data_IF_846575688426
#
_entry.id   IF_846575688426
#
_cell.length_a   1.000
_cell.length_b   1.000
_cell.length_c   1.000
_cell.angle_alpha   90.00
_cell.angle_beta   90.00
_cell.angle_gamma   90.00
#
_symmetry.space_group_name_H-M   'P 1'
#
loop_
_entity.id
_entity.type
_entity.pdbx_description
1 polymer ?
#
# COMPACT_ATOMS: atom_id res chain seq x y z
N UNK A 1 4.77 -11.26 23.28
CA UNK A 1 5.90 -11.26 23.33
C UNK A 1 6.70 -10.33 23.05
N UNK A 2 7.27 -9.76 23.87
CA UNK A 2 8.18 -8.69 23.46
C UNK A 2 9.41 -8.86 22.84
N UNK A 3 9.51 -8.17 21.50
CA UNK A 3 10.95 -8.21 20.57
C UNK A 3 11.41 -7.19 21.25
N UNK A 4 13.15 -7.63 20.98
CA UNK A 4 14.30 -5.89 20.89
C UNK A 4 14.60 -5.55 19.90
N UNK A 5 14.49 -4.55 19.94
CA UNK A 5 15.43 -3.17 18.67
C UNK A 5 16.62 -3.65 18.46
N UNK A 6 16.98 -4.06 16.93
CA UNK A 6 18.35 -3.71 16.84
C UNK A 6 18.61 -2.92 15.92
N UNK A 7 19.97 -2.20 16.49
CA UNK A 7 20.54 -0.74 15.39
C UNK A 7 21.17 -1.46 14.65
N UNK A 8 21.68 -2.39 14.13
CA UNK A 8 22.83 -2.72 13.15
C UNK A 8 22.28 -4.46 12.91
N UNK A 9 22.67 -5.02 12.08
CA UNK A 9 22.18 -6.23 11.57
C UNK A 9 22.55 -7.31 12.09
N UNK A 10 21.50 -7.98 12.37
CA UNK A 10 21.74 -9.68 13.30
C UNK A 10 21.36 -10.56 12.98
N UNK A 11 21.16 -11.46 13.03
CA UNK A 11 20.62 -12.91 12.70
C UNK A 11 20.98 -13.17 11.28
N UNK A 12 20.82 -14.45 11.11
CA UNK A 12 20.33 -15.07 9.49
C UNK A 12 19.15 -14.06 8.95
N UNK A 13 18.72 -14.56 7.82
CA UNK A 13 17.17 -14.60 7.01
C UNK A 13 16.39 -15.59 7.85
N UNK A 14 17.17 -16.77 8.08
CA UNK A 14 16.22 -17.98 8.78
C UNK A 14 15.87 -17.69 9.69
N UNK A 15 16.81 -17.91 10.65
CA UNK A 15 16.80 -17.19 12.45
C UNK A 15 15.63 -15.90 12.51
N UNK A 16 16.02 -14.85 11.46
CA UNK A 16 15.18 -13.85 11.68
C UNK A 16 13.32 -14.34 11.16
N UNK A 17 13.37 -15.01 9.99
CA UNK A 17 11.97 -15.90 10.03
C UNK A 17 11.42 -16.36 10.68
N UNK A 18 12.07 -17.52 11.71
CA UNK A 18 11.65 -18.14 12.42
C UNK A 18 11.36 -17.32 13.92
N UNK A 19 12.11 -16.32 13.93
CA UNK A 19 11.64 -15.67 15.15
C UNK A 19 10.16 -14.73 15.04
N UNK A 20 9.90 -14.12 13.70
CA UNK A 20 8.52 -13.23 13.18
C UNK A 20 7.55 -14.60 13.29
N UNK A 21 7.83 -15.21 12.67
CA UNK A 21 6.68 -16.91 13.26
C UNK A 21 6.21 -16.90 14.29
N UNK A 22 7.03 -17.17 14.70
CA UNK A 22 7.05 -17.41 16.62
C UNK A 22 6.37 -16.15 17.21
N UNK A 23 6.87 -15.00 17.01
CA UNK A 23 6.08 -13.63 17.45
C UNK A 23 4.48 -13.43 17.29
N UNK A 24 4.57 -14.14 15.77
CA UNK A 24 3.02 -14.04 14.92
C UNK A 24 1.94 -15.32 15.82
N UNK A 25 2.90 -16.45 15.76
CA UNK A 25 1.66 -17.68 16.06
C UNK A 25 1.79 -17.45 17.49
N UNK A 26 2.36 -16.76 18.46
CA UNK A 26 2.59 -16.66 20.13
C UNK A 26 0.97 -15.32 19.82
N UNK A 27 0.42 -14.43 19.24
CA UNK A 27 -0.35 -13.73 19.51
C UNK A 27 -1.70 -14.22 18.63
N UNK A 28 -3.10 -13.48 18.60
CA UNK A 28 -3.84 -13.10 18.23
C UNK A 28 -4.61 -12.01 18.02
N UNK A 29 -3.88 -11.02 17.55
CA UNK A 29 -4.95 -9.38 17.60
C UNK A 29 -5.99 -9.31 17.11
N UNK A 30 -6.93 -9.24 17.47
CA UNK A 30 -8.18 -8.51 17.30
C UNK A 30 -8.18 -8.13 15.83
N UNK A 31 -9.55 -7.14 15.34
CA UNK A 31 -10.19 -6.30 14.84
C UNK A 31 -9.61 -7.14 12.88
N UNK A 32 -9.81 -5.97 12.48
CA UNK A 32 -9.90 -6.63 10.71
C UNK A 32 -8.97 -7.14 10.45
N UNK A 33 -7.50 -7.05 10.60
CA UNK A 33 -6.62 -7.62 10.08
C UNK A 33 -5.55 -8.98 10.48
N UNK A 34 -6.54 -8.91 12.13
CA UNK A 34 -5.61 -9.71 13.22
C UNK A 34 -5.43 -11.27 12.72
N UNK A 35 -6.46 -11.96 12.19
CA UNK A 35 -6.75 -13.11 11.40
C UNK A 35 -5.40 -13.41 10.54
N UNK A 36 -4.69 -12.59 10.65
CA UNK A 36 -3.09 -12.88 9.71
C UNK A 36 -1.75 -13.59 10.32
N UNK A 37 -2.05 -13.13 11.64
CA UNK A 37 -1.23 -14.03 12.75
C UNK A 37 -2.03 -15.74 12.53
N UNK A 38 -2.46 -16.29 12.11
CA UNK A 38 -3.12 -16.95 11.78
C UNK A 38 -2.35 -18.29 10.81
N UNK A 39 -1.84 -16.91 9.83
CA UNK A 39 -1.58 -17.95 8.79
C UNK A 39 0.45 -17.70 9.23
N UNK A 40 1.01 -17.25 10.42
CA UNK A 40 2.28 -17.68 10.59
C UNK A 40 1.86 -18.97 11.62
N UNK A 41 0.98 -19.86 11.71
CA UNK A 41 0.47 -20.85 12.64
C UNK A 41 0.37 -22.18 11.71
N UNK A 42 0.30 -21.39 10.39
CA UNK A 42 0.01 -22.60 9.71
C UNK A 42 1.11 -22.93 8.98
N UNK A 43 1.84 -22.20 8.46
CA UNK A 43 3.70 -22.12 8.26
C UNK A 43 4.13 -23.10 9.02
N UNK A 44 3.71 -22.31 10.64
CA UNK A 44 4.62 -23.67 11.78
C UNK A 44 3.97 -24.89 11.98
N UNK A 45 2.96 -25.24 11.03
CA UNK A 45 2.26 -26.55 11.45
C UNK A 45 1.36 -26.60 12.56
N UNK A 46 0.59 -25.53 12.87
CA UNK A 46 0.38 -24.99 14.21
C UNK A 46 -1.25 -24.95 13.95
N UNK A 47 -2.36 -25.91 14.93
CA UNK A 47 -3.91 -25.49 14.17
C UNK A 47 -3.90 -24.19 14.37
N UNK A 48 -4.75 -23.54 13.80
CA UNK A 48 -5.34 -21.55 13.78
C UNK A 48 -6.24 -21.90 15.10
N UNK A 49 -6.88 -20.64 15.35
CA UNK A 49 -7.99 -20.06 16.13
C UNK A 49 -8.61 -20.04 14.62
N UNK A 50 -9.88 -20.66 14.19
CA UNK A 50 -10.53 -20.10 13.20
C UNK A 50 -11.36 -18.72 13.65
N UNK A 51 -11.90 -18.63 14.61
CA UNK A 51 -13.10 -17.46 14.94
C UNK A 51 -12.43 -15.83 14.35
N UNK A 52 -11.18 -15.64 14.62
CA UNK A 52 -10.24 -14.41 13.74
C UNK A 52 -10.56 -14.38 12.17
N UNK A 53 -10.59 -15.56 11.69
CA UNK A 53 -10.90 -15.99 10.31
C UNK A 53 -12.33 -15.92 10.22
N UNK A 54 -13.14 -16.50 10.61
CA UNK A 54 -14.79 -16.21 10.28
C UNK A 54 -14.91 -14.76 10.71
N UNK A 55 -14.43 -13.76 11.27
CA UNK A 55 -14.41 -12.53 11.74
C UNK A 55 -13.70 -11.76 10.57
N UNK A 56 -12.92 -12.13 9.72
CA UNK A 56 -12.56 -11.67 8.61
C UNK A 56 -13.18 -11.65 7.37
N UNK A 57 -14.08 -13.53 7.24
CA UNK A 57 -15.04 -13.46 6.37
C UNK A 57 -15.90 -12.33 6.80
N UNK A 58 -16.95 -12.55 7.89
CA UNK A 58 -18.00 -11.35 8.07
C UNK A 58 -17.82 -9.45 7.68
N UNK A 59 -16.46 -9.80 7.91
CA UNK A 59 -16.13 -8.36 7.31
C UNK A 59 -15.63 -7.77 5.90
N UNK A 60 -15.37 -9.02 5.23
CA UNK A 60 -15.40 -9.07 4.07
C UNK A 60 -16.98 -8.99 3.53
N UNK A 61 -17.60 -10.13 3.83
CA UNK A 61 -19.57 -9.48 3.64
C UNK A 61 -19.80 -8.49 4.14
N UNK A 62 -19.08 -7.34 4.67
CA UNK A 62 -19.86 -6.27 5.37
C UNK A 62 -20.02 -5.13 4.17
N UNK A 63 -18.91 -5.26 3.54
CA UNK A 63 -18.83 -4.85 2.04
C UNK A 63 -18.09 -3.26 2.44
N UNK A 64 -17.54 -3.21 3.84
CA UNK A 64 -16.89 -1.74 4.47
C UNK A 64 -15.01 -2.01 3.56
N UNK A 65 -14.76 -0.84 3.39
CA UNK A 65 -13.33 -0.06 3.08
C UNK A 65 -12.50 -1.28 3.42
N UNK A 66 -11.45 -1.71 2.73
CA UNK A 66 -10.02 -2.75 2.79
C UNK A 66 -10.63 -3.42 2.99
N UNK A 67 -12.04 -4.16 2.51
CA UNK A 67 -11.95 -5.68 2.14
C UNK A 67 -11.78 -6.75 2.09
N UNK A 68 -10.74 -5.73 0.70
CA UNK A 68 -9.60 -6.89 -0.48
C UNK A 68 -8.25 -7.85 0.53
N UNK A 69 -8.05 -6.51 1.33
CA UNK A 69 -7.20 -7.02 2.83
C UNK A 69 -6.81 -8.43 3.00
N UNK A 70 -8.31 -8.42 3.45
CA UNK A 70 -8.15 -10.09 4.28
C UNK A 70 -8.40 -10.74 2.90
N UNK A 71 -8.82 -10.09 1.70
CA UNK A 71 -9.63 -11.39 0.86
C UNK A 71 -8.01 -11.94 -0.29
N UNK A 72 -6.70 -11.30 0.38
CA UNK A 72 -5.29 -11.45 -0.30
C UNK A 72 -4.68 -12.61 0.64
N UNK A 73 -5.54 -11.94 2.23
CA UNK A 73 -4.91 -13.30 3.02
C UNK A 73 -5.45 -14.39 3.00
N UNK A 74 -6.68 -14.51 2.93
CA UNK A 74 -7.38 -15.72 2.31
C UNK A 74 -6.80 -16.27 1.05
N UNK A 75 -6.69 -15.66 0.09
CA UNK A 75 -6.09 -16.06 -1.18
C UNK A 75 -4.41 -17.16 -0.79
N UNK A 76 -3.76 -16.47 -0.20
CA UNK A 76 -2.72 -16.99 0.58
C UNK A 76 -2.92 -18.48 1.33
N UNK A 77 -4.16 -18.33 2.05
CA UNK A 77 -4.41 -19.75 2.72
C UNK A 77 -4.58 -20.70 1.83
N UNK A 78 -5.63 -20.64 1.17
CA UNK A 78 -5.80 -21.13 -0.33
C UNK A 78 -4.92 -21.74 -1.05
N UNK A 79 -4.01 -21.06 -1.41
CA UNK A 79 -2.98 -21.59 -2.14
C UNK A 79 -1.69 -22.13 -1.61
N UNK A 80 -1.74 -22.30 -0.54
CA UNK A 80 -0.40 -22.72 0.50
C UNK A 80 -0.93 -23.84 1.18
N UNK A 81 -1.79 -23.05 2.29
CA UNK A 81 -2.39 -24.30 3.04
C UNK A 81 -4.20 -25.20 2.92
N UNK A 82 -4.19 -25.21 1.95
CA UNK A 82 -5.90 -25.73 1.63
C UNK A 82 -5.98 -27.30 2.17
N UNK A 83 -5.34 -27.80 2.03
CA UNK A 83 -4.70 -29.16 2.19
C UNK A 83 -4.17 -29.41 4.26
N UNK A 84 -3.58 -28.76 4.65
CA UNK A 84 -3.39 -28.22 6.05
C UNK A 84 -4.26 -29.52 6.92
N UNK A 85 -3.82 -30.34 7.79
CA UNK A 85 -5.04 -30.29 8.60
C UNK A 85 -5.00 -29.64 10.07
N UNK A 86 -4.49 -28.79 9.48
CA UNK A 86 -4.47 -27.63 11.34
C UNK A 86 -5.39 -26.35 10.76
N UNK A 87 -6.08 -26.59 9.83
CA UNK A 87 -7.82 -25.93 9.37
C UNK A 87 -8.84 -26.93 9.54
N UNK A 88 -10.02 -26.53 9.25
CA UNK A 88 -11.11 -27.80 8.95
C UNK A 88 -10.97 -27.01 7.70
N UNK A 89 -11.50 -28.13 6.93
CA UNK A 89 -12.08 -27.86 5.35
C UNK A 89 -13.25 -27.69 5.41
N UNK A 90 -13.95 -27.28 6.35
CA UNK A 90 -15.41 -26.51 6.65
C UNK A 90 -14.86 -25.02 6.39
N UNK A 91 -13.58 -24.45 7.03
CA UNK A 91 -13.80 -23.12 6.99
C UNK A 91 -12.79 -22.70 5.81
N UNK A 92 -12.47 -23.90 4.94
CA UNK A 92 -11.64 -23.55 3.58
C UNK A 92 -12.44 -23.72 2.84
N UNK A 93 -13.93 -24.37 2.68
CA UNK A 93 -14.93 -23.85 2.07
C UNK A 93 -15.68 -22.72 1.98
N UNK A 94 -15.73 -22.39 3.28
CA UNK A 94 -16.33 -20.84 3.48
C UNK A 94 -15.36 -19.94 2.77
N UNK A 95 -13.84 -19.94 2.77
CA UNK A 95 -13.14 -18.91 2.24
C UNK A 95 -13.60 -18.70 0.50
N UNK A 96 -13.34 -20.19 0.14
CA UNK A 96 -13.81 -20.49 -1.24
C UNK A 96 -15.19 -19.71 -1.85
N UNK A 97 -16.00 -19.83 -1.20
CA UNK A 97 -17.15 -19.29 -1.53
C UNK A 97 -17.34 -17.51 -1.22
N UNK A 98 -16.91 -16.86 -0.14
CA UNK A 98 -16.24 -15.62 -0.28
C UNK A 98 -15.65 -15.26 -1.28
N UNK A 99 -14.33 -15.99 -1.85
CA UNK A 99 -13.57 -15.65 -3.20
C UNK A 99 -15.02 -15.53 -4.12
N UNK A 100 -15.87 -16.28 -4.36
CA UNK A 100 -17.01 -16.45 -5.23
C UNK A 100 -17.50 -15.25 -5.32
N UNK A 101 -18.03 -14.83 -4.54
CA UNK A 101 -18.96 -14.41 -4.34
C UNK A 101 -18.75 -12.59 -4.11
N UNK A 102 -17.12 -12.00 -4.05
CA UNK A 102 -16.59 -10.98 -3.88
C UNK A 102 -16.67 -10.27 -5.43
N UNK A 103 -16.98 -8.65 -5.31
CA UNK A 103 -16.47 -7.92 -6.23
C UNK A 103 -15.44 -7.20 -6.16
N UNK A 104 -14.66 -7.62 -7.43
CA UNK A 104 -13.58 -7.26 -7.26
C UNK A 104 -12.93 -5.74 -8.00
N UNK A 105 -14.15 -5.40 -8.91
CA UNK A 105 -13.79 -4.34 -9.67
C UNK A 105 -14.76 -2.89 -9.18
N UNK A 106 -15.14 -1.90 -9.46
CA UNK A 106 -15.99 -0.83 -9.29
C UNK A 106 -16.96 -0.60 -10.15
N UNK A 107 -16.79 -1.21 -11.38
CA UNK A 107 -17.83 -1.26 -12.45
C UNK A 107 -18.53 -2.55 -12.21
N UNK A 108 -18.49 -3.54 -11.63
CA UNK A 108 -19.18 -4.73 -11.27
C UNK A 108 -20.41 -4.38 -10.79
N UNK A 109 -21.65 -5.21 -11.01
CA UNK A 109 -22.42 -4.80 -10.41
C UNK A 109 -22.73 -5.10 -8.65
N UNK A 110 -22.98 -4.52 -7.89
CA UNK A 110 -22.85 -4.98 -6.00
C UNK A 110 -23.16 -3.36 -5.82
N UNK A 111 -22.80 -3.08 -4.31
CA UNK A 111 -22.68 -2.10 -3.27
C UNK A 111 -21.43 -1.53 -3.49
N UNK A 112 -21.93 -0.06 -4.04
CA UNK A 112 -20.62 0.94 -3.42
C UNK A 112 -20.35 0.94 -1.94
N UNK A 113 -19.14 1.36 -1.84
CA UNK A 113 -18.64 1.34 -0.39
C UNK A 113 -17.30 1.49 -0.37
N UNK A 114 -16.53 0.69 -1.30
CA UNK A 114 -15.01 0.58 -0.99
C UNK A 114 -14.52 1.38 -1.94
N UNK A 115 -12.83 2.11 -1.39
CA UNK A 115 -12.13 2.29 -2.24
C UNK A 115 -11.61 1.59 -3.17
N UNK A 116 -11.42 1.64 -4.73
CA UNK A 116 -10.58 1.15 -5.38
C UNK A 116 -10.06 2.41 -6.29
N UNK A 117 -9.30 3.35 -5.78
CA UNK A 117 -8.97 4.08 -6.48
C UNK A 117 -7.23 4.58 -5.94
N UNK A 118 -7.14 4.29 -4.93
CA UNK A 118 -5.75 4.03 -4.63
C UNK A 118 -5.04 3.52 -4.91
N UNK A 119 -3.35 3.93 -4.64
CA UNK A 119 -2.47 2.86 -6.06
C UNK A 119 -2.45 1.59 -5.12
N UNK A 120 -2.07 1.02 -3.54
CA UNK A 120 -2.46 0.18 -3.16
C UNK A 120 -3.53 -0.77 -3.53
N UNK A 121 -4.95 -0.12 -3.19
CA UNK A 121 -6.26 -0.59 -3.52
C UNK A 121 -6.24 -1.35 -5.09
N UNK A 122 -5.61 -0.76 -6.11
CA UNK A 122 -5.74 -0.96 -7.53
C UNK A 122 -4.90 -2.51 -7.57
N UNK A 123 -3.64 -2.32 -7.16
CA UNK A 123 -2.52 -3.83 -7.35
C UNK A 123 -3.65 -4.88 -6.39
N UNK A 124 -4.12 -4.77 -5.25
CA UNK A 124 -4.32 -5.55 -4.28
C UNK A 124 -5.93 -6.32 -4.94
N UNK A 125 -6.71 -5.14 -4.97
CA UNK A 125 -8.16 -5.89 -6.13
C UNK A 125 -7.39 -6.55 -7.09
N UNK A 126 -6.64 -6.26 -8.08
CA UNK A 126 -6.37 -7.28 -9.50
C UNK A 126 -5.66 -8.31 -8.46
N UNK A 127 -4.66 -8.32 -7.99
CA UNK A 127 -3.77 -8.98 -7.40
C UNK A 127 -5.24 -10.61 -7.27
N UNK A 128 -5.88 -10.03 -6.50
CA UNK A 128 -6.59 -11.10 -5.51
C UNK A 128 -7.82 -11.60 -6.67
N UNK A 129 -7.85 -10.57 -7.18
CA UNK A 129 -8.78 -11.02 -9.12
C UNK A 129 -8.35 -12.10 -10.07
N UNK A 130 -7.01 -12.16 -9.65
CA UNK A 130 -6.16 -13.03 -11.07
C UNK A 130 -5.81 -14.09 -10.16
N UNK A 131 -5.58 -14.44 -8.93
CA UNK A 131 -5.56 -15.16 -7.95
C UNK A 131 -6.65 -16.18 -7.71
N UNK A 132 -7.98 -15.70 -7.43
CA UNK A 132 -9.43 -16.40 -7.29
C UNK A 132 -9.65 -16.94 -8.48
N UNK A 133 -9.55 -16.24 -9.80
CA UNK A 133 -9.76 -16.59 -11.25
C UNK A 133 -9.28 -17.82 -11.67
N UNK A 134 -7.85 -17.90 -11.42
CA UNK A 134 -6.97 -19.00 -11.27
C UNK A 134 -7.01 -20.42 -10.20
N UNK A 135 -7.86 -19.79 -9.43
CA UNK A 135 -8.42 -21.23 -8.56
C UNK A 135 -9.45 -21.97 -8.87
N UNK A 136 -10.21 -20.74 -9.50
CA UNK A 136 -11.30 -21.34 -10.30
C UNK A 136 -11.61 -20.74 -11.41
N UNK A 137 -11.07 -21.44 -12.42
CA UNK A 137 -11.07 -20.86 -14.15
C UNK A 137 -12.48 -21.50 -14.51
N UNK A 138 -13.16 -22.42 -14.19
CA UNK A 138 -14.69 -22.72 -15.03
C UNK A 138 -15.46 -22.73 -14.27
N UNK A 139 -15.57 -21.68 -12.68
CA UNK A 139 -16.64 -20.89 -12.19
C UNK A 139 -17.44 -20.06 -12.29
N UNK A 140 -18.21 -19.63 -12.10
CA UNK A 140 -18.98 -18.61 -12.42
C UNK A 140 -19.02 -17.84 -10.93
N UNK A 141 -18.90 -17.01 -11.28
CA UNK A 141 -18.64 -15.75 -9.88
C UNK A 141 -20.01 -14.77 -9.63
N UNK A 142 -20.07 -15.39 -8.52
CA UNK A 142 -21.66 -14.69 -8.08
C UNK A 142 -22.11 -13.70 -8.14
N UNK A 143 -21.26 -12.55 -8.22
CA UNK A 143 -21.39 -10.76 -8.03
C UNK A 143 -22.06 -10.32 -9.42
N UNK A 144 -21.14 -10.60 -10.57
CA UNK A 144 -20.97 -10.16 -12.24
C UNK A 144 -21.34 -11.48 -13.18
N UNK A 145 -21.41 -12.77 -12.26
CA UNK A 145 -21.52 -13.78 -13.20
C UNK A 145 -20.84 -14.00 -14.51
N UNK A 146 -19.73 -13.61 -14.36
CA UNK A 146 -18.45 -13.31 -15.30
C UNK A 146 -17.71 -15.08 -14.97
N UNK A 147 -17.19 -15.66 -15.58
CA UNK A 147 -16.19 -16.88 -15.45
C UNK A 147 -14.65 -16.56 -14.55
N UNK A 148 -14.40 -17.97 -14.37
CA UNK A 148 -12.85 -17.33 -13.55
C UNK A 148 -11.83 -17.11 -14.40
N UNK A 149 -12.07 -17.57 -16.21
CA UNK A 149 -11.48 -17.00 -16.97
C UNK A 149 -11.22 -15.74 -17.32
N UNK A 150 -12.39 -15.12 -16.91
CA UNK A 150 -12.96 -13.51 -17.48
C UNK A 150 -12.25 -12.31 -16.33
N UNK A 151 -12.10 -13.14 -15.61
CA UNK A 151 -11.64 -12.33 -13.95
C UNK A 151 -9.91 -12.58 -14.17
N UNK A 152 -9.27 -13.89 -14.64
CA UNK A 152 -8.19 -13.12 -15.04
C UNK A 152 -7.96 -12.87 -16.29
N UNK A 153 -8.51 -12.52 -17.07
CA UNK A 153 -7.69 -11.61 -18.68
C UNK A 153 -8.26 -10.02 -17.98
N UNK A 154 -9.31 -9.85 -17.30
CA UNK A 154 -9.42 -8.61 -16.80
C UNK A 154 -8.29 -7.91 -15.74
N UNK A 155 -8.07 -8.67 -14.92
CA UNK A 155 -6.98 -8.48 -13.61
C UNK A 155 -5.29 -8.58 -14.36
N UNK A 156 -5.07 -9.50 -15.52
CA UNK A 156 -4.47 -8.91 -16.00
C UNK A 156 -3.85 -7.59 -17.11
N UNK A 157 -5.04 -7.06 -17.52
CA UNK A 157 -4.72 -6.04 -18.42
C UNK A 157 -4.39 -5.43 -17.14
N UNK A 158 -5.18 -4.80 -15.92
CA UNK A 158 -4.75 -4.02 -14.61
C UNK A 158 -3.33 -4.19 -14.32
N UNK A 159 -2.84 -5.08 -14.20
CA UNK A 159 -1.54 -5.35 -13.35
C UNK A 159 -0.68 -5.23 -14.27
N UNK A 160 -0.78 -5.58 -15.20
CA UNK A 160 0.37 -5.14 -16.05
C UNK A 160 0.05 -3.69 -16.67
N UNK A 161 -0.37 -3.03 -16.37
CA UNK A 161 -0.92 -1.37 -16.23
C UNK A 161 0.10 -0.65 -15.39
N UNK A 162 -0.73 -1.15 -14.17
CA UNK A 162 -0.19 -0.75 -12.69
C UNK A 162 1.24 -0.96 -12.60
N UNK A 163 1.83 -2.54 -12.76
CA UNK A 163 3.82 -2.88 -13.02
C UNK A 163 4.13 -1.80 -13.92
N UNK A 164 3.50 -1.50 -15.23
CA UNK A 164 4.25 -0.58 -15.98
C UNK A 164 4.52 0.86 -15.34
N UNK A 165 3.46 1.40 -14.48
CA UNK A 165 3.43 2.94 -14.06
C UNK A 165 4.12 2.66 -12.64
N UNK A 166 4.41 1.40 -12.57
CA UNK A 166 5.79 2.12 -11.27
C UNK A 166 6.82 1.91 -11.47
N UNK A 167 7.14 1.09 -12.88
CA UNK A 167 8.47 0.82 -13.58
C UNK A 167 8.66 2.59 -13.91
N UNK A 168 7.87 3.03 -14.37
CA UNK A 168 8.19 4.73 -15.14
C UNK A 168 7.79 5.57 -14.51
N UNK A 169 6.89 5.83 -12.99
CA UNK A 169 7.15 6.98 -12.42
C UNK A 169 7.03 6.49 -10.91
N UNK A 170 7.43 5.45 -10.14
CA UNK A 170 8.32 5.12 -9.17
C UNK A 170 6.91 4.96 -7.99
N UNK A 171 6.69 5.55 -6.90
CA UNK A 171 5.23 5.38 -6.60
C UNK A 171 4.35 6.50 -6.23
N UNK A 172 3.12 7.09 -6.54
CA UNK A 172 2.39 7.86 -6.01
C UNK A 172 1.93 8.28 -4.55
N UNK A 173 2.13 6.77 -3.62
CA UNK A 173 2.42 6.54 -1.93
C UNK A 173 3.67 6.79 -1.78
N UNK A 174 4.30 7.60 -2.40
CA UNK A 174 6.12 7.86 -2.34
C UNK A 174 6.29 7.15 -0.62
N UNK A 175 7.74 6.36 -0.84
CA UNK A 175 8.06 6.12 0.76
C UNK A 175 7.30 5.93 2.20
N UNK A 176 6.04 5.60 1.92
CA UNK A 176 5.02 5.62 2.90
C UNK A 176 5.65 4.31 3.62
N UNK A 177 5.77 4.67 5.06
CA UNK A 177 6.03 3.27 6.07
C UNK A 177 4.81 2.71 6.16
N UNK A 178 3.52 2.94 5.50
CA UNK A 178 2.33 1.69 5.71
C UNK A 178 2.15 0.97 4.77
N UNK A 179 1.87 2.20 3.02
CA UNK A 179 1.37 1.53 2.29
C UNK A 179 2.79 0.54 1.44
N UNK A 180 4.25 0.44 2.03
CA UNK A 180 4.42 -0.17 1.39
C UNK A 180 4.41 -1.91 1.33
N UNK A 181 3.77 -1.70 3.27
CA UNK A 181 2.92 -3.69 3.58
C UNK A 181 1.81 -3.64 2.60
N UNK A 182 1.10 -2.81 2.34
CA UNK A 182 -0.01 -2.66 1.41
C UNK A 182 0.16 -3.14 -0.10
N UNK A 183 1.34 -2.22 -0.67
CA UNK A 183 1.71 -3.11 -1.85
C UNK A 183 2.42 -4.42 -2.30
N UNK A 184 2.97 -4.87 -0.57
CA UNK A 184 4.26 -6.16 -0.38
C UNK A 184 2.84 -7.27 -0.29
N UNK A 185 1.68 -7.21 -0.07
CA UNK A 185 0.48 -8.04 0.21
C UNK A 185 0.34 -9.19 -0.88
N UNK A 186 0.24 -7.84 -2.00
CA UNK A 186 -0.18 -7.63 -3.31
C UNK A 186 0.77 -8.67 -4.10
N UNK A 187 2.25 -8.06 -4.42
CA UNK A 187 2.87 -8.57 -4.74
C UNK A 187 4.06 -9.78 -4.79
N UNK A 188 3.66 -10.09 -3.37
CA UNK A 188 4.12 -11.16 -2.45
C UNK A 188 3.67 -12.68 -3.12
N UNK A 189 1.87 -12.17 -3.11
CA UNK A 189 0.90 -13.07 -3.20
C UNK A 189 1.26 -13.68 -5.30
N UNK A 190 1.24 -11.87 -6.01
CA UNK A 190 1.83 -12.27 -7.45
C UNK A 190 3.10 -12.97 -7.82
N UNK A 191 3.95 -12.82 -6.95
CA UNK A 191 5.54 -13.30 -7.12
C UNK A 191 5.48 -14.51 -6.54
N UNK A 192 4.94 -15.31 -5.98
CA UNK A 192 4.61 -16.84 -5.30
C UNK A 192 3.53 -17.56 -6.46
N UNK A 193 2.34 -16.86 -6.68
CA UNK A 193 0.97 -17.72 -6.95
C UNK A 193 0.79 -17.16 -8.56
N UNK A 194 1.14 -16.50 -9.04
CA UNK A 194 0.88 -16.29 -10.62
C UNK A 194 1.32 -17.19 -11.25
N UNK A 195 0.56 -17.35 -12.61
CA UNK A 195 0.99 -18.38 -13.83
C UNK A 195 1.50 -17.75 -14.58
N UNK A 196 1.67 -16.43 -14.90
CA UNK A 196 2.25 -15.66 -16.08
C UNK A 196 3.06 -15.33 -15.27
N UNK A 197 4.09 -15.49 -16.11
CA UNK A 197 5.62 -15.71 -15.96
C UNK A 197 5.96 -14.03 -16.00
N UNK A 198 5.71 -13.14 -16.67
CA UNK A 198 5.73 -11.77 -17.04
C UNK A 198 5.08 -11.27 -15.59
N UNK A 199 4.16 -11.19 -15.31
CA UNK A 199 3.79 -10.51 -13.72
C UNK A 199 4.53 -11.21 -12.63
N UNK A 200 4.83 -12.65 -12.02
CA UNK A 200 5.63 -13.00 -11.37
C UNK A 200 6.64 -12.35 -11.62
N UNK A 201 7.56 -12.22 -12.59
CA UNK A 201 8.93 -11.68 -12.73
C UNK A 201 9.36 -9.87 -12.49
N UNK A 202 7.79 -9.56 -13.05
CA UNK A 202 8.05 -8.18 -12.59
C UNK A 202 7.78 -7.57 -11.40
N UNK A 203 6.78 -8.53 -10.70
CA UNK A 203 6.61 -8.18 -9.24
C UNK A 203 7.34 -8.55 -8.24
N UNK A 204 8.64 -9.66 -8.67
CA UNK A 204 9.49 -10.11 -8.20
C UNK A 204 10.82 -8.98 -8.11
N UNK A 205 10.54 -8.09 -9.47
CA UNK A 205 11.36 -6.79 -9.77
C UNK A 205 11.15 -5.37 -9.15
N UNK A 206 9.37 -5.64 -8.46
CA UNK A 206 8.74 -4.34 -7.72
C UNK A 206 9.35 -4.73 -6.22
N UNK A 207 9.18 -5.70 -5.89
CA UNK A 207 9.59 -6.06 -4.36
C UNK A 207 10.52 -6.00 -4.30
N UNK A 208 11.97 -6.05 -4.97
CA UNK A 208 13.06 -5.66 -5.43
C UNK A 208 13.54 -4.28 -5.31
N UNK A 209 12.91 -3.90 -5.61
CA UNK A 209 12.81 -1.99 -5.58
C UNK A 209 12.56 -1.71 -4.38
N UNK A 210 11.34 -2.20 -3.81
CA UNK A 210 10.40 -1.96 -2.76
C UNK A 210 11.81 -1.91 -1.10
N UNK A 211 12.30 -3.52 -1.77
CA UNK A 211 13.65 -3.45 -0.27
C UNK A 211 14.54 -2.80 -0.67
N UNK A 212 15.14 -1.92 -1.84
CA UNK A 212 16.14 -1.11 -1.91
C UNK A 212 15.63 0.31 -1.70
N UNK A 213 14.00 0.72 -1.76
CA UNK A 213 13.86 1.86 -1.01
C UNK A 213 13.95 1.71 0.26
N UNK A 214 13.80 0.67 1.03
CA UNK A 214 13.44 0.57 2.20
C UNK A 214 15.32 0.43 2.72
N UNK A 215 16.10 -0.09 2.24
CA UNK A 215 17.68 0.01 2.17
C UNK A 215 18.03 1.51 2.31
N UNK A 216 17.91 1.54 1.45
CA UNK A 216 17.86 3.54 1.44
C UNK A 216 17.97 4.76 2.21
N UNK A 217 16.62 3.88 2.91
CA UNK A 217 15.69 5.61 3.42
C UNK A 217 15.47 5.16 4.57
N UNK A 218 15.94 4.05 5.17
CA UNK A 218 15.99 3.39 6.51
C UNK A 218 17.00 4.07 7.26
N UNK A 219 16.96 4.03 8.86
CA UNK A 219 18.60 4.35 9.74
C UNK A 219 18.25 3.26 10.56
N UNK A 220 18.87 2.48 10.83
CA UNK A 220 18.82 1.13 11.62
C UNK A 220 18.01 0.80 12.39
N UNK A 221 16.98 0.34 11.30
CA UNK A 221 15.80 -0.36 11.39
C UNK A 221 14.00 0.76 11.74
N UNK A 222 14.84 2.31 11.16
CA UNK A 222 14.09 3.34 11.07
C UNK A 222 13.44 3.96 10.19
N UNK A 223 11.75 3.34 9.18
CA UNK A 223 11.76 4.05 8.01
C UNK A 223 11.70 5.83 8.03
N UNK A 224 12.84 6.49 8.67
CA UNK A 224 12.57 7.95 8.93
C UNK A 224 12.88 8.70 7.59
N UNK A 225 12.22 8.69 6.81
CA UNK A 225 12.14 9.69 5.54
C UNK A 225 10.67 10.13 5.25
N UNK A 226 10.84 11.00 4.19
CA UNK A 226 9.40 11.96 4.01
C UNK A 226 8.77 10.63 3.48
N UNK A 227 7.41 10.79 3.71
CA UNK A 227 6.22 9.82 2.78
C UNK A 227 4.92 10.48 2.44
N UNK A 228 4.29 10.23 1.25
CA UNK A 228 3.85 10.94 0.72
C UNK A 228 1.87 10.58 1.53
N UNK A 229 2.24 9.35 2.46
CA UNK A 229 1.51 9.46 3.47
C UNK A 229 1.50 8.33 4.85
N UNK A 230 0.73 8.94 5.67
CA UNK A 230 1.77 8.14 7.10
C UNK A 230 0.19 8.69 7.91
N UNK A 231 0.93 8.51 9.22
CA UNK A 231 -0.39 8.48 10.38
C UNK A 231 0.26 8.83 11.73
N UNK A 232 -0.40 8.90 13.00
CA UNK A 232 0.10 10.08 13.86
C UNK A 232 1.00 8.06 14.64
N UNK A 233 0.65 7.55 14.96
CA UNK A 233 0.77 6.24 15.45
C UNK A 233 2.23 5.80 14.64
N UNK A 234 2.91 6.16 13.29
CA UNK A 234 4.27 5.73 12.81
C UNK A 234 5.13 6.92 13.21
N UNK A 235 4.93 8.00 12.98
CA UNK A 235 5.80 9.05 12.93
C UNK A 235 5.93 9.27 14.72
N UNK A 236 5.49 9.20 15.64
CA UNK A 236 6.13 9.50 16.91
C UNK A 236 7.26 8.64 17.68
N UNK A 237 7.61 7.70 16.45
CA UNK A 237 8.63 7.06 16.71
C UNK A 237 8.65 5.53 16.25
N UNK A 238 9.56 4.85 15.89
CA UNK A 238 9.52 3.58 14.80
C UNK A 238 9.29 2.68 15.32
N UNK A 239 9.02 2.70 16.81
CA UNK A 239 8.34 1.41 17.83
C UNK A 239 6.92 0.89 16.94
N UNK A 240 6.40 1.65 16.94
CA UNK A 240 5.08 1.61 15.95
C UNK A 240 4.60 1.49 14.55
N UNK A 241 5.86 2.09 14.02
CA UNK A 241 6.04 2.12 12.38
C UNK A 241 5.96 0.55 11.80
N UNK A 242 5.16 0.33 10.63
CA UNK A 242 5.23 -0.92 10.28
C UNK A 242 5.70 -1.64 9.63
N UNK A 243 6.55 -1.09 8.33
CA UNK A 243 7.59 -1.18 7.95
C UNK A 243 8.85 -1.82 8.78
N UNK A 244 9.25 -1.59 9.78
CA UNK A 244 9.89 -1.70 11.06
C UNK A 244 10.14 -3.71 10.66
N UNK A 245 8.78 -4.27 10.68
CA UNK A 245 8.25 -5.29 10.66
C UNK A 245 9.39 -6.10 9.50
N UNK A 246 9.40 -5.44 8.35
CA UNK A 246 10.04 -5.94 7.15
C UNK A 246 11.00 -5.62 7.25
N UNK A 247 11.51 -4.49 7.60
CA UNK A 247 12.81 -4.20 7.85
C UNK A 247 13.59 -4.77 8.58
N UNK A 248 12.84 -5.81 9.92
CA UNK A 248 13.76 -6.61 10.58
C UNK A 248 13.88 -7.66 10.05
N UNK A 249 12.76 -8.53 9.31
CA UNK A 249 12.93 -9.74 8.93
C UNK A 249 13.90 -9.51 7.86
N UNK A 250 14.31 -8.50 6.31
CA UNK A 250 14.74 -8.51 5.49
C UNK A 250 16.34 -8.26 6.27
N UNK A 251 16.73 -7.29 6.89
CA UNK A 251 18.07 -6.58 6.94
C UNK A 251 18.74 -6.82 8.79
N UNK A 252 17.70 -7.24 8.62
CA UNK A 252 17.95 -7.49 10.82
C UNK A 252 18.35 -6.27 11.41
N UNK A 253 17.39 -5.67 11.32
CA UNK A 253 17.63 -4.40 11.69
C UNK A 253 15.73 -4.10 12.56
N UNK A 254 15.78 -2.85 13.48
CA UNK A 254 14.88 -2.39 13.80
C UNK A 254 14.11 -3.55 14.48
N UNK A 255 12.65 -3.41 14.97
CA UNK A 255 11.69 -4.22 16.13
C UNK A 255 10.47 -4.57 14.89
N UNK A 256 9.97 -5.80 15.64
CA UNK A 256 8.91 -6.51 15.36
C UNK A 256 7.91 -6.29 16.29
N UNK A 257 7.20 -5.23 16.02
CA UNK A 257 6.02 -4.61 16.65
C UNK A 257 4.19 -5.17 16.41
N UNK A 258 4.30 -5.82 14.70
CA UNK A 258 2.60 -6.20 14.76
C UNK A 258 2.20 -7.62 14.50
N UNK A 259 2.26 -8.18 14.85
CA UNK A 259 1.87 -9.80 14.48
C UNK A 259 0.94 -10.40 13.35
N UNK A 260 0.33 -8.62 12.65
CA UNK A 260 -0.56 -8.69 11.63
C UNK A 260 -0.66 -7.80 10.50
N UNK A 261 0.93 -7.47 10.27
CA UNK A 261 1.53 -6.88 9.21
C UNK A 261 1.37 -7.47 7.91
N UNK A 262 0.54 -6.49 7.25
CA UNK A 262 0.25 -6.80 5.58
C UNK A 262 1.08 -7.50 5.01
N UNK A 263 2.41 -7.35 4.72
CA UNK A 263 2.90 -7.34 3.22
C UNK A 263 4.24 -8.68 4.98
N UNK A 264 4.97 -8.22 5.39
CA UNK A 264 5.88 -9.19 6.11
C UNK A 264 5.31 -10.74 6.43
N UNK A 265 3.60 -11.03 6.74
CA UNK A 265 3.57 -12.26 7.14
C UNK A 265 3.02 -12.55 5.68
N UNK A 266 2.98 -12.14 4.42
CA UNK A 266 3.35 -12.75 2.89
C UNK A 266 4.70 -12.91 2.80
N UNK A 267 5.86 -12.19 3.38
CA UNK A 267 7.18 -12.23 2.77
C UNK A 267 7.79 -13.38 3.36
N UNK A 268 7.51 -13.64 5.13
CA UNK A 268 7.67 -15.01 5.70
C UNK A 268 7.52 -16.16 5.77
N UNK A 269 6.04 -16.16 4.66
CA UNK A 269 6.41 -17.36 4.14
C UNK A 269 5.88 -17.65 2.60
N UNK A 270 6.84 -16.56 2.39
CA UNK A 270 7.20 -16.33 0.83
C UNK A 270 8.24 -17.32 0.51
N UNK A 271 8.62 -18.37 -0.94
CA UNK A 271 9.98 -18.27 -1.76
C UNK A 271 10.97 -16.99 -1.73
N UNK A 272 10.22 -15.65 -1.49
CA UNK A 272 11.27 -14.88 -1.87
C UNK A 272 12.31 -14.64 -1.27
N UNK A 273 13.33 -14.04 -2.01
CA UNK A 273 14.62 -13.94 -0.51
C UNK A 273 15.12 -12.40 -1.18
N UNK A 274 15.69 -11.51 -0.58
CA UNK A 274 16.11 -10.14 -0.63
C UNK A 274 17.70 -10.56 -1.50
N UNK A 275 18.32 -9.70 -2.45
CA UNK A 275 18.89 -9.90 -2.82
C UNK A 275 20.13 -9.68 -2.02
N UNK A 276 21.31 -9.82 -1.73
CA UNK A 276 22.31 -10.15 -0.84
C UNK A 276 22.82 -8.55 -1.02
N UNK A 277 23.07 -7.84 -2.18
CA UNK A 277 23.47 -6.59 -2.60
C UNK A 277 22.60 -5.41 -1.80
N UNK A 278 21.26 -5.91 -1.63
CA UNK A 278 20.29 -4.94 -1.15
C UNK A 278 20.37 -4.80 -0.21
N UNK A 279 20.88 -6.35 1.02
CA UNK A 279 20.74 -6.27 2.24
C UNK A 279 22.15 -5.48 2.70
N UNK A 280 23.76 -6.05 1.87
CA UNK A 280 24.65 -5.53 2.31
C UNK A 280 24.55 -3.81 1.95
N UNK A 281 23.23 -2.85 1.25
CA UNK A 281 23.49 -1.60 1.17
C UNK A 281 22.64 -1.32 2.52
N UNK A 282 21.52 -1.57 3.10
CA UNK A 282 21.32 -1.57 4.18
C UNK A 282 22.07 -1.82 5.43
N UNK A 283 22.99 -2.58 5.83
CA UNK A 283 23.83 -2.76 6.43
C UNK A 283 24.96 -1.88 6.49
N UNK A 284 25.23 -0.67 5.44
CA UNK A 284 26.63 -0.11 5.36
C UNK A 284 25.76 1.42 6.12
N UNK A 285 26.52 0.92 7.01
CA UNK A 285 26.02 2.86 8.02
C UNK A 285 26.98 3.53 8.00
N UNK A 286 28.33 3.55 7.94
CA UNK A 286 29.27 4.01 8.10
C UNK A 286 29.61 5.50 6.71
N UNK A 287 29.30 5.08 5.50
CA UNK A 287 29.45 6.44 4.60
C UNK A 287 28.30 7.55 4.56
N UNK A 288 28.63 8.45 4.22
CA UNK A 288 27.77 9.44 4.22
C UNK A 288 27.24 9.42 2.58
N UNK A 289 25.48 9.41 2.62
CA UNK A 289 25.04 8.89 1.44
C UNK A 289 24.12 10.36 0.86
N UNK A 290 24.19 10.21 0.24
CA UNK A 290 22.97 11.22 -0.24
C UNK A 290 22.21 10.63 -1.43
N UNK A 291 20.41 10.64 -1.57
CA UNK A 291 20.17 9.83 -2.30
C UNK A 291 19.30 10.83 -3.02
N UNK A 292 18.66 10.59 -4.13
CA UNK A 292 18.47 11.47 -4.76
C UNK A 292 17.30 10.92 -6.12
N UNK A 293 15.76 10.66 -5.37
CA UNK A 293 14.54 10.28 -6.39
C UNK A 293 13.68 11.11 -6.70
N UNK A 294 12.85 10.81 -7.78
CA UNK A 294 11.50 10.98 -7.83
C UNK A 294 10.39 10.21 -8.17
N UNK A 295 9.44 10.49 -7.99
CA UNK A 295 8.37 9.45 -7.55
C UNK A 295 7.21 10.14 -8.33
N UNK A 296 5.76 9.85 -8.92
CA UNK A 296 4.80 9.72 -9.03
C UNK A 296 4.74 11.15 -10.84
N UNK A 297 3.91 11.57 -10.96
CA UNK A 297 4.08 12.76 -12.29
C UNK A 297 2.85 13.23 -11.50
N UNK A 298 3.16 14.74 -12.61
CA UNK A 298 2.16 16.16 -12.86
C UNK A 298 0.96 15.43 -13.45
N UNK A 299 -0.32 15.49 -13.20
CA UNK A 299 -1.31 15.32 -14.53
C UNK A 299 -1.26 16.10 -15.09
N UNK A 300 -1.33 17.51 -15.45
CA UNK A 300 -0.58 18.04 -16.12
C UNK A 300 0.18 18.25 -17.34
N UNK A 301 0.91 16.84 -16.88
CA UNK A 301 2.34 16.31 -17.98
C UNK A 301 1.87 14.91 -18.24
N UNK A 302 0.44 14.56 -18.00
CA UNK A 302 0.18 13.00 -18.76
C UNK A 302 0.56 13.02 -19.97
N UNK A 303 -0.31 14.51 -21.05
CA UNK A 303 0.20 13.91 -22.09
C UNK A 303 1.74 13.74 -22.48
N UNK A 304 2.84 14.33 -22.03
CA UNK A 304 4.08 13.67 -22.48
C UNK A 304 4.47 12.59 -22.55
N UNK A 305 3.51 11.91 -21.67
CA UNK A 305 4.10 10.23 -21.35
C UNK A 305 3.06 9.53 -22.60
N UNK A 306 2.19 9.81 -22.74
CA UNK A 306 1.59 9.21 -23.90
C UNK A 306 -0.14 8.95 -23.55
N UNK A 307 -0.44 9.02 -22.02
CA UNK A 307 -1.26 9.15 -21.45
C UNK A 307 -2.59 10.15 -21.56
N UNK A 308 -3.88 9.60 -22.21
CA UNK A 308 -5.17 10.13 -22.33
C UNK A 308 -6.23 10.74 -21.04
N UNK A 309 -6.04 11.90 -20.86
CA UNK A 309 -7.54 12.77 -19.85
C UNK A 309 -8.38 12.13 -19.75
N UNK A 310 -9.35 11.41 -21.46
CA UNK A 310 -10.14 10.81 -21.38
C UNK A 310 -10.58 8.95 -21.48
N UNK A 311 -9.60 8.77 -21.31
CA UNK A 311 -9.38 6.76 -21.32
C UNK A 311 -9.55 6.77 -19.86
N UNK A 312 -10.58 5.82 -19.65
CA UNK A 312 -10.81 5.26 -18.17
C UNK A 312 -9.47 4.68 -17.58
N UNK A 313 -8.96 3.50 -18.42
CA UNK A 313 -7.76 3.23 -18.33
C UNK A 313 -6.59 3.51 -17.82
N UNK A 314 -6.60 5.21 -18.06
CA UNK A 314 -5.37 6.10 -17.95
C UNK A 314 -6.07 6.66 -16.73
N UNK A 315 -7.14 6.79 -16.73
CA UNK A 315 -8.04 7.59 -15.41
C UNK A 315 -7.29 7.16 -14.16
N UNK A 316 -7.44 5.58 -14.25
CA UNK A 316 -6.83 4.85 -12.93
C UNK A 316 -5.36 5.59 -12.46
N UNK A 317 -4.21 5.51 -12.88
CA UNK A 317 -3.26 6.25 -12.91
C UNK A 317 -3.86 7.80 -12.05
N UNK A 318 -4.35 8.39 -12.86
CA UNK A 318 -4.36 9.84 -12.18
C UNK A 318 -5.38 9.48 -10.67
N UNK A 319 -6.56 8.57 -10.99
CA UNK A 319 -6.58 8.03 -9.18
C UNK A 319 -5.86 7.95 -8.31
N UNK A 320 -4.73 7.00 -8.57
CA UNK A 320 -3.60 6.75 -7.42
C UNK A 320 -2.54 7.62 -7.23
N UNK A 321 -2.92 8.54 -7.96
CA UNK A 321 -1.91 9.95 -7.31
C UNK A 321 -3.44 11.08 -6.71
N UNK A 322 -4.29 10.74 -6.66
CA UNK A 322 -5.23 11.43 -5.65
C UNK A 322 -5.48 12.59 -5.82
N UNK A 323 -5.50 13.01 -7.32
CA UNK A 323 -5.47 14.13 -7.41
C UNK A 323 -7.21 14.36 -8.76
N UNK A 324 -7.77 13.75 -7.40
CA UNK A 324 -9.04 13.50 -8.07
C UNK A 324 -10.09 14.43 -8.99
N UNK A 325 -10.10 15.63 -8.55
CA UNK A 325 -10.65 17.00 -9.06
C UNK A 325 -9.86 17.80 -9.98
N UNK A 326 -8.72 17.10 -10.14
CA UNK A 326 -8.13 18.21 -11.34
C UNK A 326 -8.76 18.36 -12.75
N UNK A 327 -8.58 19.48 -13.01
CA UNK A 327 -9.39 20.38 -13.82
C UNK A 327 -9.22 19.10 -15.36
N UNK A 328 -8.45 19.18 -15.47
CA UNK A 328 -8.07 18.05 -16.93
C UNK A 328 -8.75 16.58 -17.01
N UNK A 329 -8.83 16.07 -15.74
CA UNK A 329 -9.50 15.08 -15.71
C UNK A 329 -11.02 15.08 -15.21
N UNK A 330 -11.46 15.97 -14.46
CA UNK A 330 -13.01 15.92 -14.46
C UNK A 330 -14.19 15.73 -15.54
N UNK A 331 -13.83 16.08 -16.68
CA UNK A 331 -14.73 15.22 -17.81
C UNK A 331 -14.63 13.82 -17.55
N UNK A 332 -13.70 13.03 -17.58
CA UNK A 332 -13.43 11.73 -17.43
C UNK A 332 -14.32 10.98 -16.11
N UNK A 333 -14.14 11.84 -15.08
CA UNK A 333 -14.83 11.66 -14.13
C UNK A 333 -16.25 11.67 -13.93
N UNK A 334 -16.90 12.64 -14.16
CA UNK A 334 -18.16 12.76 -14.96
C UNK A 334 -18.64 11.89 -15.73
N UNK A 335 -18.41 10.92 -16.29
CA UNK A 335 -18.40 10.39 -18.14
C UNK A 335 -18.75 9.05 -16.60
N UNK A 336 -17.78 8.79 -16.18
CA UNK A 336 -17.89 7.48 -15.37
C UNK A 336 -18.48 7.25 -14.00
N UNK A 337 -18.91 8.57 -13.28
CA UNK A 337 -19.63 8.88 -12.28
C UNK A 337 -21.36 8.42 -13.11
N UNK A 338 -21.52 9.65 -14.27
CA UNK A 338 -22.48 8.98 -15.15
C UNK A 338 -22.95 7.73 -15.50
N UNK A 339 -22.18 7.44 -15.93
CA UNK A 339 -22.35 5.51 -16.59
C UNK A 339 -22.34 4.77 -15.68
N UNK A 340 -21.37 4.71 -14.46
CA UNK A 340 -21.00 3.38 -13.83
C UNK A 340 -21.11 3.73 -12.53
N UNK A 341 -21.50 5.11 -11.96
CA UNK A 341 -22.26 5.22 -10.86
C UNK A 341 -20.77 5.48 -9.80
N UNK A 342 -19.59 5.67 -10.14
CA UNK A 342 -18.31 5.96 -9.52
C UNK A 342 -18.07 6.85 -9.22
N UNK A 343 -17.76 6.54 -7.49
CA UNK A 343 -17.86 7.74 -6.55
C UNK A 343 -16.40 8.26 -6.02
N UNK A 344 -15.44 8.45 -6.53
CA UNK A 344 -13.92 8.58 -5.87
C UNK A 344 -14.34 9.21 -4.64
N UNK A 345 -14.75 10.59 -3.96
CA UNK A 345 -14.92 10.91 -2.90
C UNK A 345 -16.52 11.28 -3.34
N UNK A 346 -17.43 10.73 -1.75
CA UNK A 346 -18.87 11.18 -1.60
C UNK A 346 -19.01 12.37 -1.93
N UNK A 347 -18.36 13.30 -2.66
CA UNK A 347 -18.70 15.22 -2.95
C UNK A 347 -18.05 16.02 -3.98
N UNK A 348 -17.36 14.99 -4.90
CA UNK A 348 -16.08 15.57 -5.54
C UNK A 348 -16.11 16.59 -6.44
N UNK A 349 -17.88 16.72 -6.94
CA UNK A 349 -18.56 17.79 -7.37
C UNK A 349 -18.50 19.44 -6.64
N UNK A 350 -19.11 19.09 -5.90
CA UNK A 350 -18.69 20.47 -4.28
C UNK A 350 -17.36 21.00 -4.16
N UNK A 351 -16.96 19.85 -4.33
CA UNK A 351 -15.25 19.95 -3.88
C UNK A 351 -14.23 20.86 -4.83
N UNK A 352 -14.61 20.48 -6.14
CA UNK A 352 -14.04 20.71 -7.38
C UNK A 352 -14.94 22.62 -7.38
N UNK A 353 -16.07 22.63 -6.90
CA UNK A 353 -16.50 23.78 -7.28
C UNK A 353 -16.81 24.95 -6.25
N UNK A 354 -16.20 24.45 -5.27
CA UNK A 354 -15.12 25.21 -3.65
C UNK A 354 -13.89 25.18 -4.46
N UNK A 355 -13.03 24.75 -5.11
CA UNK A 355 -11.54 25.25 -5.31
C UNK A 355 -11.42 25.91 -6.73
N UNK A 356 -12.60 26.14 -7.38
CA UNK A 356 -11.96 26.59 -8.48
C UNK A 356 -13.31 27.40 -9.44
N UNK A 357 -14.31 27.23 -8.76
CA UNK A 357 -15.25 28.30 -9.42
C UNK A 357 -15.49 29.67 -9.21
N UNK A 358 -14.72 29.78 -7.94
CA UNK A 358 -14.32 31.51 -7.90
C UNK A 358 -13.30 31.67 -8.56
N UNK A 359 -12.14 30.99 -8.73
CA UNK A 359 -10.89 31.20 -9.89
C UNK A 359 -11.43 31.73 -11.03
N UNK A 360 -12.85 30.68 -12.14
CA UNK A 360 -13.48 31.28 -12.71
C UNK A 360 -14.46 32.30 -12.99
N UNK A 361 -14.99 32.46 -11.55
CA UNK A 361 -15.60 33.98 -11.72
C UNK A 361 -14.76 35.45 -11.74
N UNK A 362 -13.66 34.99 -10.62
CA UNK A 362 -12.77 35.92 -10.57
C UNK A 362 -11.76 36.90 -12.19
N UNK A 363 -11.40 35.49 -12.61
CA UNK A 363 -10.11 35.38 -13.33
C UNK A 363 -10.58 35.15 -14.86
N UNK A 364 -11.82 34.57 -15.14
CA UNK A 364 -12.39 33.96 -16.32
C UNK A 364 -11.84 32.25 -16.71
N UNK A 365 -10.84 32.21 -15.90
CA UNK A 365 -10.18 30.68 -15.68
C UNK A 365 -9.68 30.43 -14.51
N UNK A 366 -9.23 28.89 -14.81
CA UNK A 366 -8.88 28.26 -13.84
C UNK A 366 -7.13 28.58 -13.68
N UNK A 367 -6.81 29.74 -12.81
CA UNK A 367 -5.53 29.90 -12.46
C UNK A 367 -4.40 28.98 -11.60
N UNK A 368 -4.91 28.50 -10.98
CA UNK A 368 -4.10 27.29 -9.89
C UNK A 368 -5.19 26.37 -9.88
N UNK A 369 -4.68 25.05 -10.63
CA UNK A 369 -5.26 23.91 -10.62
C UNK A 369 -4.64 23.08 -9.59
N UNK A 370 -3.46 23.88 -9.19
CA UNK A 370 -3.45 22.26 -8.07
C UNK A 370 -3.50 22.55 -6.46
N UNK A 371 -5.21 22.43 -6.55
CA UNK A 371 -5.76 23.25 -5.27
C UNK A 371 -6.28 21.89 -4.22
N UNK A 372 -6.21 20.49 -4.87
CA UNK A 372 -6.71 19.59 -4.55
C UNK A 372 -5.98 18.99 -3.31
N UNK A 373 -6.00 18.94 -1.96
CA UNK A 373 -5.02 18.41 -1.21
C UNK A 373 -4.58 16.95 -0.92
N UNK A 374 -5.68 16.04 -1.47
CA UNK A 374 -5.25 14.39 -1.06
C UNK A 374 -3.84 14.30 -2.27
N UNK A 375 -3.84 15.15 -3.27
CA UNK A 375 -2.95 15.18 -4.80
C UNK A 375 -1.58 14.64 -4.26
N UNK A 376 -1.11 13.38 -4.58
CA UNK A 376 0.31 13.17 -4.61
C UNK A 376 0.93 12.97 -5.83
N UNK A 377 0.95 14.40 -6.64
CA UNK A 377 1.53 14.71 -7.51
C UNK A 377 2.99 14.65 -7.58
N UNK A 378 3.65 14.57 -8.57
CA UNK A 378 5.14 14.50 -8.86
C UNK A 378 6.07 15.28 -7.62
N UNK A 379 7.15 14.21 -7.07
CA UNK A 379 8.06 14.48 -6.15
C UNK A 379 9.46 14.11 -6.21
N UNK A 380 10.19 15.17 -5.79
CA UNK A 380 11.02 14.86 -5.77
C UNK A 380 12.17 14.39 -4.24
N UNK A 381 12.81 13.51 -4.13
CA UNK A 381 13.30 13.32 -2.77
C UNK A 381 14.64 13.09 -2.24
N UNK A 382 14.79 14.26 -1.47
CA UNK A 382 16.51 14.10 -1.16
C UNK A 382 16.55 13.29 0.50
N UNK A 383 17.57 12.17 0.40
CA UNK A 383 17.34 11.78 1.40
C UNK A 383 18.93 11.11 1.92
N UNK A 384 20.11 12.60 2.87
CA UNK A 384 21.10 12.19 3.16
C UNK A 384 21.04 11.27 4.71
N UNK A 385 22.16 10.43 4.69
CA UNK A 385 22.17 9.04 5.31
C UNK A 385 23.53 9.52 5.82
N UNK A 386 24.22 9.30 7.31
CA UNK A 386 25.24 9.51 7.61
C UNK A 386 25.27 7.97 8.65
N UNK A 387 26.23 7.77 9.67
CA UNK A 387 26.25 6.60 10.66
C UNK A 387 25.86 6.88 11.53
N UNK A 388 25.15 8.83 12.56
CA UNK A 388 24.69 9.28 13.29
C UNK A 388 23.87 9.72 13.11
N UNK A 389 22.98 9.93 11.87
CA UNK A 389 21.89 10.51 11.37
C UNK A 389 21.36 10.19 10.15
N UNK A 390 19.78 10.13 9.94
CA UNK A 390 19.49 10.52 8.43
C UNK A 390 18.64 11.97 8.51
N UNK A 391 18.76 12.81 7.24
CA UNK A 391 17.84 13.56 7.10
C UNK A 391 16.75 13.15 5.17
N UNK A 392 15.77 13.36 5.30
CA UNK A 392 14.80 13.42 4.49
C UNK A 392 14.06 14.41 3.97
N UNK A 393 14.15 14.75 3.05
CA UNK A 393 12.40 15.65 2.46
C UNK A 393 12.70 15.67 0.80
N UNK A 394 10.75 15.85 0.53
CA UNK A 394 10.53 16.17 -0.16
C UNK A 394 11.08 17.56 -0.62
N UNK A 395 11.20 18.11 -1.79
CA UNK A 395 12.25 19.49 -2.37
C UNK A 395 10.85 20.31 -2.90
N UNK A 396 10.74 21.00 -2.51
CA UNK A 396 9.43 22.53 -3.31
C UNK A 396 8.11 21.42 -3.28
N UNK A 397 8.03 20.43 -2.70
CA UNK A 397 6.50 19.39 -2.79
C UNK A 397 5.25 20.61 -2.55
N UNK A 398 4.58 20.48 -4.03
CA UNK A 398 3.72 21.74 -3.64
C UNK A 398 3.52 23.06 -2.74
N UNK A 399 4.65 23.33 -2.55
CA UNK A 399 5.07 24.54 -1.69
C UNK A 399 3.93 25.72 -1.47
N UNK A 400 3.66 25.53 -0.16
CA UNK A 400 2.70 26.75 -0.04
C UNK A 400 0.63 26.13 -0.03
N UNK A 401 0.75 25.15 -0.66
CA UNK A 401 -0.62 24.74 -1.02
C UNK A 401 -1.24 23.74 -0.01
N UNK A 402 -2.52 23.58 -0.14
CA UNK A 402 -3.14 23.12 1.12
C UNK A 402 -2.78 21.33 0.50
N UNK A 403 -2.46 20.58 1.86
CA UNK A 403 -2.23 19.39 2.21
C UNK A 403 -2.87 18.47 3.02
N UNK A 404 -2.79 17.30 3.33
CA UNK A 404 -3.54 16.24 3.85
C UNK A 404 -2.92 15.39 4.83
N UNK A 405 -2.30 14.40 4.32
CA UNK A 405 -1.50 13.10 4.92
C UNK A 405 -0.15 13.29 4.70
N UNK A 406 0.61 13.65 3.89
CA UNK A 406 1.96 14.01 3.11
C UNK A 406 2.61 14.88 4.75
N UNK A 407 4.26 14.15 4.54
CA UNK A 407 5.22 13.78 5.76
C UNK A 407 6.17 14.35 5.06
N UNK A 408 6.74 16.09 4.91
CA UNK A 408 7.17 16.26 3.94
C UNK A 408 9.06 16.12 3.90
N UNK A 409 8.92 15.83 5.09
CA UNK A 409 10.32 16.49 5.63
C UNK A 409 10.68 15.59 7.32
N UNK A 410 11.78 14.75 7.27
CA UNK A 410 12.21 13.86 8.91
C UNK A 410 13.67 13.87 9.02
N UNK A 411 14.07 14.66 10.25
CA UNK A 411 15.49 14.08 11.09
C UNK A 411 15.49 12.96 11.79
N UNK A 412 15.55 12.06 11.36
CA UNK A 412 16.18 10.74 12.49
C UNK A 412 17.27 10.49 12.67
N UNK A 413 17.40 10.91 14.28
CA UNK A 413 18.75 10.57 15.08
C UNK A 413 18.09 8.84 15.90
N UNK A 414 17.40 8.29 16.09
CA UNK A 414 17.14 6.94 16.28
C UNK A 414 15.62 6.46 16.42
N UNK A 415 15.05 5.50 17.01
CA UNK A 415 13.96 4.78 17.03
C UNK A 415 12.69 5.56 17.27
N UNK A 416 13.52 6.54 19.06
CA UNK A 416 12.68 7.29 19.92
C UNK A 416 13.28 8.69 19.54
N UNK A 417 13.67 9.19 18.67
CA UNK A 417 14.44 10.34 18.37
C UNK A 417 14.38 10.65 16.91
N UNK A 418 12.95 11.21 16.50
CA UNK A 418 12.50 11.97 15.54
C UNK A 418 12.05 13.71 15.56
N UNK A 419 12.41 14.34 14.34
CA UNK A 419 12.50 15.75 14.00
C UNK A 419 11.94 15.62 12.80
N UNK A 420 10.21 16.30 13.44
CA UNK A 420 9.80 16.87 11.87
C UNK A 420 8.93 18.10 12.01
N UNK A 421 8.07 18.78 11.19
CA UNK A 421 7.16 19.86 11.46
C UNK A 421 6.14 19.64 10.67
N UNK A 422 4.84 20.13 11.39
CA UNK A 422 3.56 19.93 10.61
C UNK A 422 2.86 21.22 11.02
N UNK A 423 1.81 21.61 9.78
CA UNK A 423 1.32 22.55 10.07
C UNK A 423 -0.46 21.68 10.37
N UNK A 424 -0.78 21.84 11.67
CA UNK A 424 -1.72 21.36 12.35
C UNK A 424 -3.43 21.64 11.52
N UNK A 425 -4.11 20.46 11.18
CA UNK A 425 -5.48 20.61 10.43
C UNK A 425 -6.58 20.80 12.19
N UNK A 426 -6.03 19.81 12.78
CA UNK A 426 -7.03 19.22 13.89
C UNK A 426 -6.43 19.18 15.52
N UNK A 427 -7.19 19.28 16.15
CA UNK A 427 -6.29 19.28 17.96
C UNK A 427 -6.83 17.55 18.24
N UNK A 428 -6.57 16.59 17.44
CA UNK A 428 -7.00 15.79 17.44
C UNK A 428 -5.81 14.40 17.10
N UNK A 429 -5.98 12.96 17.35
CA UNK A 429 -5.09 12.68 16.23
C UNK A 429 -5.33 11.83 15.45
N UNK A 430 -6.93 12.03 15.20
CA UNK A 430 -7.32 11.09 14.40
C UNK A 430 -7.65 11.41 13.13
N UNK A 431 -8.22 12.72 12.87
CA UNK A 431 -8.38 13.54 12.01
C UNK A 431 -7.24 13.42 10.94
N UNK A 432 -7.52 14.28 9.65
CA UNK A 432 -6.02 14.26 8.49
C UNK A 432 -6.61 15.57 7.67
N UNK A 433 -5.23 16.60 8.17
CA UNK A 433 -4.69 16.40 8.88
C UNK A 433 -5.10 16.70 10.32
N UNK A 434 -3.89 16.35 11.04
CA UNK A 434 -4.32 16.31 12.57
C UNK A 434 -3.03 17.11 13.04
N UNK A 435 -2.73 16.98 14.88
CA UNK A 435 -2.31 17.73 15.24
C UNK A 435 -0.77 17.31 15.12
N UNK A 436 -0.49 15.71 14.94
CA UNK A 436 0.76 15.32 14.43
C UNK A 436 0.77 14.80 13.18
N UNK A 437 -0.10 14.57 12.48
CA UNK A 437 0.29 13.84 11.22
C UNK A 437 -0.63 14.64 10.19
N UNK A 438 0.28 15.15 8.94
CA UNK A 438 -0.28 15.84 8.23
C UNK A 438 -0.20 17.03 8.20
N UNK A 439 -0.22 18.23 7.24
CA UNK A 439 -0.35 19.56 6.93
C UNK A 439 -1.47 19.75 6.40
N UNK A 440 -1.85 21.20 6.92
CA UNK A 440 -2.98 22.33 6.86
C UNK A 440 -2.75 22.90 5.59
N UNK A 441 -1.42 23.38 5.29
CA UNK A 441 -0.69 24.09 4.20
C UNK A 441 0.60 23.41 4.35
N UNK A 442 1.13 23.08 2.89
CA UNK A 442 2.71 22.58 2.95
C UNK A 442 3.72 23.77 3.09
N UNK A 443 4.71 23.13 4.12
CA UNK A 443 5.76 24.51 4.08
C UNK A 443 5.75 24.38 2.73
N UNK A 444 7.01 26.34 3.10
CA UNK A 444 7.33 27.05 1.81
C UNK A 444 8.72 26.73 1.94
#
# INVERSE_FOLDING_TARGET
MNDIYWPTPQGTYDERRQAYLEYCAAQSPGGKFGFLSQIARLELGRDVDEQPIREAIEFVYSNQDCNDFSLAGFLRILYKYKHSPHISQELIGELEKTLLWFKYWWDEPGRLGRCYWTENHQIIFHSDELLAGQLFPDATFENDGNSGQYHIDHALHYIRRWLTFRVRFGFSEWLSNIYFEEDLLALVNLYDFAQQDDVRENAGKIIDMLMFEMALHSYRGVMGCTHGRTYTRLIKGARGEDASNTIKLMFGMGVFNNPATLGTVQLVTSGYRCPPVIEAIAADLAPARLMKEHHSLNIADAHKYGLSYDSADDGHLYWSIQDYVHPAVMGLNERLRTTHGVSLHEDYQSTYDRLYQWQIAEYGEIVDAEMECHAMTEVHVQTYRTGDYMLSAAQDYRAGKPGYQQHPWQATLGIDALVFTNHPGADDEISRPNFWAGNCILPR
#
